data_IF_364245846636
#
_entry.id   IF_364245846636
#
_cell.length_a   1.000
_cell.length_b   1.000
_cell.length_c   1.000
_cell.angle_alpha   90.00
_cell.angle_beta   90.00
_cell.angle_gamma   90.00
#
_symmetry.space_group_name_H-M   'P 1'
#
loop_
_entity.id
_entity.type
_entity.pdbx_description
1 polymer ?
#
# COMPACT_ATOMS: atom_id res chain seq x y z
N UNK A 1 -28.96 12.73 -34.11
CA UNK A 1 -28.43 13.10 -34.92
C UNK A 1 -27.92 14.42 -35.05
N UNK A 2 -29.02 15.30 -35.40
CA UNK A 2 -28.34 16.92 -35.55
C UNK A 2 -28.41 17.38 -34.42
N UNK A 3 -29.18 17.52 -33.51
CA UNK A 3 -29.02 17.92 -32.00
C UNK A 3 -27.21 17.67 -31.42
N UNK A 4 -26.54 16.12 -31.44
CA UNK A 4 -25.62 15.76 -30.91
C UNK A 4 -24.13 16.81 -31.58
N UNK A 5 -24.24 16.54 -32.76
CA UNK A 5 -23.37 17.48 -34.13
C UNK A 5 -23.29 19.14 -34.02
N UNK A 6 -24.41 19.55 -33.50
CA UNK A 6 -24.57 21.06 -33.01
C UNK A 6 -23.84 21.31 -31.69
N UNK A 7 -24.07 20.31 -30.92
CA UNK A 7 -23.68 20.32 -29.71
C UNK A 7 -21.84 20.47 -29.50
N UNK A 8 -21.56 19.15 -30.60
CA UNK A 8 -20.29 19.30 -30.80
C UNK A 8 -19.52 20.54 -31.82
N UNK A 9 -20.11 21.07 -32.47
CA UNK A 9 -20.53 22.43 -32.94
C UNK A 9 -20.01 23.44 -31.87
N UNK A 10 -20.57 23.55 -30.84
CA UNK A 10 -20.76 24.54 -30.05
C UNK A 10 -19.70 24.45 -29.12
N UNK A 11 -19.28 22.79 -28.38
CA UNK A 11 -18.66 22.66 -27.85
C UNK A 11 -19.32 22.24 -26.51
N UNK A 12 -20.51 21.89 -26.86
CA UNK A 12 -21.56 21.35 -25.56
C UNK A 12 -21.51 19.69 -25.23
N UNK A 13 -20.38 19.02 -26.28
CA UNK A 13 -20.64 17.79 -25.93
C UNK A 13 -20.20 17.40 -24.99
N UNK A 14 -20.53 16.49 -24.15
CA UNK A 14 -19.51 15.53 -22.98
C UNK A 14 -18.65 15.12 -23.45
N UNK A 15 -17.07 14.83 -22.66
CA UNK A 15 -15.91 14.00 -23.21
C UNK A 15 -16.55 12.36 -23.53
N UNK A 16 -17.37 11.72 -23.07
CA UNK A 16 -17.96 10.13 -22.97
C UNK A 16 -18.23 10.52 -24.71
N UNK A 17 -19.16 11.46 -24.93
CA UNK A 17 -20.07 11.35 -26.16
C UNK A 17 -19.13 11.72 -27.68
N UNK A 18 -17.85 12.66 -27.12
CA UNK A 18 -16.94 13.02 -28.35
C UNK A 18 -16.64 11.64 -29.69
N UNK A 19 -16.29 10.63 -29.13
CA UNK A 19 -15.95 9.33 -30.17
C UNK A 19 -16.96 8.94 -30.84
N UNK A 20 -18.41 8.72 -30.06
CA UNK A 20 -19.95 8.11 -30.92
C UNK A 20 -19.69 9.65 -32.12
N UNK A 21 -19.60 10.89 -31.84
CA UNK A 21 -19.94 11.49 -32.67
C UNK A 21 -19.20 11.62 -33.59
N UNK A 22 -18.09 11.73 -33.46
CA UNK A 22 -17.07 11.39 -34.42
C UNK A 22 -16.96 10.12 -35.30
N UNK A 23 -17.46 9.37 -34.73
CA UNK A 23 -18.15 8.19 -35.59
C UNK A 23 -19.05 8.35 -36.57
N UNK A 24 -19.75 9.24 -36.41
CA UNK A 24 -21.45 9.67 -37.08
C UNK A 24 -21.08 10.14 -38.14
N UNK A 25 -19.59 11.24 -38.32
CA UNK A 25 -18.81 12.33 -38.87
C UNK A 25 -18.54 11.32 -40.13
N UNK A 26 -18.05 10.10 -39.81
CA UNK A 26 -17.02 9.44 -40.50
C UNK A 26 -18.70 9.13 -41.91
N UNK A 27 -19.35 8.72 -41.54
CA UNK A 27 -20.71 8.73 -42.70
C UNK A 27 -21.23 9.84 -43.37
N UNK A 28 -21.58 9.89 -45.00
CA UNK A 28 -21.68 10.98 -45.35
C UNK A 28 -22.89 11.72 -45.28
N UNK A 29 -24.04 11.13 -44.68
CA UNK A 29 -24.84 11.79 -43.80
C UNK A 29 -24.28 12.83 -42.58
N UNK A 30 -23.76 12.48 -41.89
CA UNK A 30 -23.03 13.30 -40.66
C UNK A 30 -22.36 14.69 -41.35
N UNK A 31 -21.74 14.03 -41.89
CA UNK A 31 -20.57 15.14 -42.56
C UNK A 31 -21.35 16.57 -44.01
N UNK A 32 -22.61 16.11 -44.03
CA UNK A 32 -23.58 16.80 -44.63
C UNK A 32 -24.55 17.85 -43.63
N UNK A 33 -24.49 17.05 -42.54
CA UNK A 33 -24.94 18.27 -41.62
C UNK A 33 -24.43 19.03 -41.25
N UNK A 34 -22.92 18.41 -40.96
CA UNK A 34 -21.83 19.02 -39.93
C UNK A 34 -21.63 20.67 -40.91
N UNK A 35 -21.38 19.95 -42.35
CA UNK A 35 -20.99 21.03 -43.51
C UNK A 35 -22.47 21.96 -43.53
N UNK A 36 -23.55 21.65 -43.74
CA UNK A 36 -24.91 22.40 -43.17
C UNK A 36 -24.94 23.46 -42.82
N UNK A 37 -24.45 22.85 -41.34
CA UNK A 37 -24.45 24.08 -40.28
C UNK A 37 -23.01 24.84 -39.84
N UNK A 38 -21.97 24.67 -40.85
CA UNK A 38 -20.75 25.63 -40.93
C UNK A 38 -21.43 26.84 -41.76
N UNK A 39 -22.06 26.59 -43.00
CA UNK A 39 -21.70 26.86 -44.02
C UNK A 39 -23.17 28.06 -43.64
N UNK A 40 -23.81 27.69 -42.88
CA UNK A 40 -25.04 28.95 -42.06
C UNK A 40 -24.54 29.56 -41.18
N UNK A 41 -23.97 29.25 -40.26
CA UNK A 41 -23.07 29.93 -39.38
C UNK A 41 -22.19 31.04 -40.28
N UNK A 42 -21.10 30.33 -41.18
CA UNK A 42 -19.97 31.58 -41.96
C UNK A 42 -21.39 32.47 -42.75
N UNK A 43 -22.05 31.73 -43.13
CA UNK A 43 -23.20 32.95 -44.05
C UNK A 43 -23.79 34.07 -42.79
N UNK A 44 -24.22 33.72 -41.61
CA UNK A 44 -24.95 34.63 -40.91
C UNK A 44 -23.37 35.15 -40.62
N UNK A 45 -22.43 35.32 -40.27
CA UNK A 45 -21.06 36.02 -39.78
C UNK A 45 -20.64 37.21 -41.02
N UNK A 46 -20.97 36.76 -42.22
CA UNK A 46 -20.41 37.27 -43.33
C UNK A 46 -18.93 36.76 -43.38
N UNK A 47 -18.51 35.85 -43.24
CA UNK A 47 -17.65 34.59 -43.74
C UNK A 47 -17.11 34.99 -44.93
N UNK A 48 -15.99 35.10 -45.37
CA UNK A 48 -15.67 34.49 -46.66
C UNK A 48 -15.82 32.83 -47.15
N UNK A 49 -16.25 32.67 -48.67
CA UNK A 49 -16.90 31.45 -49.12
C UNK A 49 -15.44 30.66 -49.27
N UNK A 50 -14.88 29.49 -48.71
CA UNK A 50 -14.10 29.23 -49.09
C UNK A 50 -13.98 28.59 -50.65
N UNK A 51 -12.75 28.30 -51.63
CA UNK A 51 -12.86 28.02 -52.90
C UNK A 51 -12.82 27.27 -53.17
N UNK A 52 -14.00 26.70 -54.16
CA UNK A 52 -14.18 25.36 -54.93
C UNK A 52 -13.22 24.47 -54.57
N UNK A 53 -13.72 23.22 -53.82
CA UNK A 53 -12.59 22.37 -53.98
C UNK A 53 -11.37 22.35 -53.21
N UNK A 54 -11.56 23.38 -51.95
CA UNK A 54 -10.82 23.09 -51.02
C UNK A 54 -10.58 22.45 -49.91
N UNK A 55 -11.50 21.99 -49.34
CA UNK A 55 -11.56 20.34 -48.30
C UNK A 55 -10.80 19.01 -49.62
N UNK A 56 -11.14 19.11 -50.33
CA UNK A 56 -10.71 17.28 -51.53
C UNK A 56 -9.22 18.13 -51.46
N UNK A 57 -8.32 19.32 -52.18
CA UNK A 57 -7.07 19.78 -52.52
C UNK A 57 -6.58 18.98 -50.32
N UNK A 58 -7.33 19.54 -49.51
CA UNK A 58 -6.92 19.78 -48.59
C UNK A 58 -6.68 18.43 -48.13
N UNK A 59 -7.41 17.73 -47.85
CA UNK A 59 -7.49 16.47 -47.68
C UNK A 59 -6.42 15.15 -48.15
N UNK A 60 -6.40 15.58 -49.77
CA UNK A 60 -5.50 15.33 -50.44
C UNK A 60 -3.57 15.36 -49.97
N UNK A 61 -3.52 16.45 -49.43
CA UNK A 61 -2.56 17.23 -49.07
C UNK A 61 -2.05 16.77 -47.77
N UNK A 62 -2.80 16.93 -47.20
CA UNK A 62 -2.94 16.05 -45.38
C UNK A 62 -2.77 14.94 -45.35
N UNK A 63 -2.98 13.75 -46.91
CA UNK A 63 -2.82 12.28 -46.75
C UNK A 63 -2.06 11.77 -47.43
N UNK A 64 -1.04 13.60 -47.63
CA UNK A 64 0.29 12.94 -48.49
C UNK A 64 1.53 13.25 -47.52
N UNK A 65 0.84 13.88 -46.33
CA UNK A 65 2.09 14.50 -45.10
C UNK A 65 2.93 12.81 -44.39
N UNK A 66 4.15 13.01 -44.37
CA UNK A 66 4.09 11.90 -43.38
C UNK A 66 4.08 11.91 -41.66
N UNK A 67 3.28 10.73 -41.43
CA UNK A 67 3.22 10.40 -40.39
C UNK A 67 3.68 11.12 -38.97
N UNK A 68 3.92 11.93 -38.42
CA UNK A 68 4.71 12.83 -37.46
C UNK A 68 4.55 11.94 -36.50
N UNK A 69 5.40 10.61 -35.69
CA UNK A 69 5.37 9.83 -34.99
C UNK A 69 5.99 11.00 -33.25
N UNK A 70 4.91 11.81 -33.08
CA UNK A 70 5.27 12.39 -32.14
C UNK A 70 5.68 11.41 -30.23
N UNK A 71 6.03 11.45 -29.55
CA UNK A 71 6.45 10.57 -28.41
C UNK A 71 5.35 10.57 -27.44
N UNK A 72 4.17 9.91 -27.56
CA UNK A 72 2.83 9.89 -26.59
C UNK A 72 3.46 9.99 -24.66
N UNK A 73 3.09 10.95 -24.17
CA UNK A 73 3.46 11.11 -22.69
C UNK A 73 2.47 9.63 -22.58
N UNK A 74 3.06 8.80 -21.52
CA UNK A 74 2.41 7.40 -21.26
C UNK A 74 2.03 8.27 -19.60
N UNK A 75 0.89 8.95 -20.01
CA UNK A 75 0.33 9.33 -18.37
C UNK A 75 -0.02 7.82 -17.44
N UNK A 76 1.22 7.79 -16.64
CA UNK A 76 1.40 6.71 -15.59
C UNK A 76 0.38 6.37 -14.55
N UNK A 77 -0.45 5.80 -15.09
CA UNK A 77 -1.95 4.78 -14.42
C UNK A 77 -0.81 4.45 -12.89
N UNK A 78 0.08 4.14 -12.91
CA UNK A 78 1.10 3.29 -11.94
C UNK A 78 0.41 3.54 -9.71
N UNK A 79 0.59 4.91 -9.97
CA UNK A 79 0.40 5.65 -9.22
C UNK A 79 -0.82 5.07 -8.26
N UNK A 80 -2.11 4.59 -8.99
CA UNK A 80 -3.10 4.11 -7.94
C UNK A 80 -3.23 3.21 -7.21
N UNK A 81 -2.33 2.31 -8.17
CA UNK A 81 -2.51 0.36 -8.08
C UNK A 81 -1.25 0.62 -6.44
N UNK A 82 -0.36 1.23 -6.22
CA UNK A 82 0.81 1.40 -5.31
C UNK A 82 -0.10 2.14 -4.20
N UNK A 83 -0.72 2.71 -4.00
CA UNK A 83 -1.77 3.66 -3.38
C UNK A 83 -2.72 2.37 -2.77
N UNK A 84 -3.53 1.64 -3.80
CA UNK A 84 -4.46 0.68 -2.97
C UNK A 84 -3.71 -0.71 -2.10
N UNK A 85 -2.84 -0.68 -3.04
CA UNK A 85 -1.40 -2.10 -2.17
C UNK A 85 -1.19 -1.75 -0.54
N UNK A 86 -0.83 -0.15 -0.70
CA UNK A 86 -0.31 0.72 0.66
C UNK A 86 -1.88 0.07 1.37
N UNK A 87 -2.85 1.01 1.11
CA UNK A 87 -4.02 0.71 1.49
C UNK A 87 -4.81 -0.57 2.29
N UNK A 88 -4.38 -1.41 1.50
CA UNK A 88 -4.89 -3.01 2.31
C UNK A 88 -3.69 -3.61 3.19
N UNK A 89 -2.62 -2.99 2.82
CA UNK A 89 -1.78 -3.53 4.36
C UNK A 89 -1.73 -2.90 5.12
N UNK A 90 -2.27 -1.54 5.30
CA UNK A 90 -2.35 -0.76 6.63
C UNK A 90 -3.46 -1.35 7.29
N UNK A 91 -5.05 -1.35 6.50
CA UNK A 91 -6.01 -1.81 6.92
C UNK A 91 -6.33 -3.36 7.55
N UNK A 92 -4.93 -4.40 7.01
CA UNK A 92 -5.05 -5.33 7.59
C UNK A 92 -4.38 -5.12 9.04
N UNK A 93 -3.13 -4.27 9.08
CA UNK A 93 -2.24 -4.07 10.30
C UNK A 93 -3.10 -3.32 11.24
N UNK A 94 -4.29 -2.53 11.12
CA UNK A 94 -4.95 -1.89 11.82
C UNK A 94 -6.26 -3.07 12.52
N UNK A 95 -6.44 -3.82 11.44
CA UNK A 95 -7.38 -5.05 12.18
C UNK A 95 -6.97 -6.05 13.06
N UNK A 96 -5.60 -6.19 12.80
CA UNK A 96 -4.83 -7.11 13.89
C UNK A 96 -4.56 -6.60 14.91
N UNK A 97 -4.29 -5.11 14.91
CA UNK A 97 -4.23 -4.59 16.33
C UNK A 97 -5.23 -4.40 17.46
N UNK A 98 -6.21 -4.00 16.45
CA UNK A 98 -7.52 -4.36 17.55
C UNK A 98 -7.63 -5.58 17.98
N UNK A 99 -7.72 -6.71 17.50
CA UNK A 99 -8.20 -7.80 17.61
C UNK A 99 -7.56 -8.33 18.65
N UNK A 100 -5.47 -8.10 18.41
CA UNK A 100 -5.20 -8.08 19.61
C UNK A 100 -5.44 -7.41 21.13
N UNK A 101 -5.71 -6.31 21.04
CA UNK A 101 -6.38 -5.43 22.09
C UNK A 101 -7.89 -5.81 22.55
N UNK A 102 -8.56 -6.74 21.57
CA UNK A 102 -9.96 -7.50 21.86
C UNK A 102 -9.59 -8.69 22.35
N UNK A 103 -8.80 -9.38 22.62
CA UNK A 103 -8.44 -10.80 23.21
C UNK A 103 -8.14 -10.47 24.33
N UNK A 104 -9.48 -11.03 25.60
CA UNK A 104 -9.18 -10.94 26.74
C UNK A 104 -9.01 -11.93 27.16
N UNK A 105 -7.82 -12.05 27.47
CA UNK A 105 -6.99 -14.15 27.75
C UNK A 105 -7.57 -14.20 29.11
N UNK A 106 -8.56 -14.73 29.01
CA UNK A 106 -9.29 -15.66 30.23
C UNK A 106 -8.11 -15.81 31.13
N UNK A 107 -7.71 -15.52 32.59
CA UNK A 107 -6.71 -15.94 33.79
C UNK A 107 -6.75 -17.70 33.84
N UNK A 108 -7.76 -18.59 32.75
CA UNK A 108 -8.04 -19.83 32.86
C UNK A 108 -6.91 -20.25 31.89
N UNK A 109 -6.60 -19.69 31.26
CA UNK A 109 -5.74 -20.16 30.24
C UNK A 109 -4.34 -20.11 30.96
N UNK A 110 -3.64 -18.64 31.49
CA UNK A 110 -2.74 -18.30 32.21
C UNK A 110 -2.43 -19.55 32.86
N UNK A 111 -3.02 -19.88 33.65
CA UNK A 111 -3.69 -20.47 34.65
C UNK A 111 -3.23 -22.31 34.21
N UNK A 112 -3.80 -22.75 32.89
CA UNK A 112 -3.69 -23.88 32.03
C UNK A 112 -1.61 -23.99 32.05
N UNK A 113 -0.89 -22.87 31.23
CA UNK A 113 -0.03 -22.31 30.51
C UNK A 113 0.73 -22.85 31.84
N UNK A 114 0.50 -22.43 33.70
CA UNK A 114 1.18 -22.69 34.43
C UNK A 114 1.67 -24.00 34.95
N UNK A 115 0.32 -24.60 34.83
CA UNK A 115 0.74 -25.86 35.27
C UNK A 115 1.27 -26.60 34.20
N UNK A 116 1.14 -26.69 32.78
CA UNK A 116 1.92 -27.66 32.34
C UNK A 116 3.76 -27.06 32.26
N UNK A 117 4.09 -26.01 32.76
CA UNK A 117 5.58 -25.64 32.79
C UNK A 117 5.83 -26.31 34.61
N UNK A 118 5.16 -26.40 34.81
CA UNK A 118 5.55 -27.58 36.62
C UNK A 118 5.47 -29.01 36.00
N UNK A 119 4.82 -29.16 35.09
CA UNK A 119 4.87 -30.83 35.11
C UNK A 119 6.31 -30.79 34.47
N UNK A 120 6.81 -30.07 33.49
CA UNK A 120 7.91 -30.44 33.44
C UNK A 120 9.26 -30.25 34.07
N UNK A 121 9.13 -29.49 34.88
CA UNK A 121 10.32 -29.25 36.14
C UNK A 121 10.04 -30.28 36.90
N UNK A 122 9.12 -31.10 37.45
CA UNK A 122 9.05 -32.49 38.07
C UNK A 122 9.55 -33.42 37.57
N UNK A 123 9.37 -33.87 36.21
CA UNK A 123 10.40 -34.87 35.65
C UNK A 123 11.89 -34.54 35.32
N UNK A 124 12.65 -33.59 35.84
CA UNK A 124 14.06 -33.35 35.75
C UNK A 124 14.25 -33.51 37.17
N UNK A 125 14.17 -34.33 38.04
CA UNK A 125 14.81 -34.55 39.33
C UNK A 125 16.11 -33.60 39.22
N UNK A 126 16.52 -33.68 40.53
CA UNK A 126 17.49 -32.89 41.00
C UNK A 126 19.10 -33.84 40.47
N UNK A 127 19.56 -34.57 39.53
CA UNK A 127 20.97 -34.79 39.76
C UNK A 127 21.49 -34.57 40.53
N UNK A 128 21.65 -34.97 42.44
CA UNK A 128 22.64 -34.15 43.59
C UNK A 128 23.48 -35.53 42.95
N UNK A 129 24.29 -34.27 42.08
CA UNK A 129 25.71 -34.30 42.01
C UNK A 129 26.82 -34.41 43.54
N UNK A 130 27.53 -35.76 43.62
CA UNK A 130 28.23 -35.46 44.94
C UNK A 130 28.98 -34.42 45.30
N UNK A 131 29.07 -34.16 46.46
CA UNK A 131 30.29 -33.19 46.59
C UNK A 131 31.07 -33.20 46.71
N UNK A 132 32.10 -34.62 46.44
CA UNK A 132 33.27 -34.96 46.35
C UNK A 132 33.66 -34.90 44.80
N UNK A 133 32.38 -35.11 43.79
CA UNK A 133 32.66 -35.16 42.78
C UNK A 133 32.85 -34.00 42.09
N UNK A 134 32.77 -32.72 42.65
CA UNK A 134 33.00 -31.32 42.70
C UNK A 134 34.21 -31.08 43.08
N UNK A 135 34.88 -31.42 44.71
CA UNK A 135 36.13 -31.21 45.14
C UNK A 135 36.80 -31.45 44.28
N UNK A 136 37.10 -32.88 43.69
CA UNK A 136 38.04 -33.59 42.57
C UNK A 136 37.67 -32.59 41.26
N UNK A 137 37.08 -32.00 40.75
CA UNK A 137 37.07 -31.08 39.60
C UNK A 137 37.68 -29.99 39.67
N UNK A 138 37.67 -29.41 41.30
CA UNK A 138 37.95 -28.06 41.42
C UNK A 138 39.79 -27.95 41.53
N UNK A 139 40.31 -28.74 41.67
CA UNK A 139 41.74 -29.24 42.02
C UNK A 139 42.40 -28.80 40.41
N UNK A 140 41.90 -29.21 39.38
CA UNK A 140 42.56 -29.33 38.35
C UNK A 140 41.93 -28.23 37.15
N UNK A 141 41.59 -27.25 37.75
CA UNK A 141 41.43 -25.48 37.05
C UNK A 141 42.97 -24.87 36.77
N UNK A 142 43.50 -24.41 36.12
CA UNK A 142 44.83 -23.55 35.29
C UNK A 142 44.48 -22.37 35.69
N UNK A 143 43.62 -21.94 35.41
CA UNK A 143 42.66 -20.06 34.84
C UNK A 143 41.86 -19.80 36.37
N UNK A 144 42.25 -20.03 37.21
CA UNK A 144 41.38 -18.95 38.17
C UNK A 144 43.14 -17.68 39.31
N UNK A 145 43.35 -17.34 37.95
CA UNK A 145 44.35 -16.42 38.44
C UNK A 145 44.32 -14.77 37.63
N UNK A 146 42.92 -14.72 37.76
CA UNK A 146 42.58 -13.30 37.72
C UNK A 146 41.92 -12.61 38.48
N UNK A 147 42.15 -11.92 39.91
CA UNK A 147 41.96 -10.78 40.16
C UNK A 147 40.67 -9.83 40.21
N UNK A 148 39.72 -9.98 41.10
CA UNK A 148 38.67 -8.86 41.36
C UNK A 148 38.01 -9.60 41.99
N UNK A 149 37.58 -9.20 43.32
CA UNK A 149 36.38 -8.94 43.84
C UNK A 149 36.77 -10.56 45.43
N UNK A 150 36.51 -10.17 46.50
CA UNK A 150 37.40 -11.27 47.65
C UNK A 150 35.96 -11.58 48.25
N UNK A 151 35.70 -12.42 48.96
CA UNK A 151 34.59 -12.90 49.52
C UNK A 151 34.45 -12.28 50.68
N UNK A 152 33.60 -11.25 51.07
CA UNK A 152 33.35 -10.79 52.13
C UNK A 152 31.92 -11.35 52.83
N UNK A 153 32.21 -12.90 53.16
CA UNK A 153 30.95 -13.21 54.20
C UNK A 153 30.57 -12.65 55.45
N UNK A 154 29.46 -11.87 55.13
CA UNK A 154 28.84 -11.63 56.30
C UNK A 154 27.63 -12.09 56.91
N UNK A 155 27.50 -12.91 57.99
CA UNK A 155 26.65 -13.62 58.39
C UNK A 155 25.84 -12.85 59.60
N UNK A 156 24.64 -12.52 59.74
CA UNK A 156 24.22 -11.94 60.78
C UNK A 156 23.16 -12.63 61.46
N UNK A 157 23.73 -12.79 62.43
CA UNK A 157 22.40 -14.07 63.45
C UNK A 157 22.93 -12.94 65.19
N UNK A 158 21.68 -13.06 65.68
CA UNK A 158 21.61 -12.12 66.87
C UNK A 158 21.22 -11.11 66.96
N UNK A 159 19.97 -10.87 67.67
CA UNK A 159 18.97 -10.90 68.13
C UNK A 159 19.25 -9.86 69.82
N UNK A 160 18.07 -9.20 69.91
CA UNK A 160 17.60 -8.50 71.26
C UNK A 160 18.07 -7.19 71.83
N UNK A 161 17.17 -5.98 73.02
CA UNK A 161 16.28 -6.61 73.57
C UNK A 161 15.11 -5.72 73.87
N UNK A 162 13.90 -6.07 74.60
CA UNK A 162 13.10 -5.44 75.51
C UNK A 162 12.66 -3.79 75.14
N UNK A 163 11.28 -3.55 75.94
CA UNK A 163 10.66 -4.40 76.53
C UNK A 163 8.86 -3.66 76.78
N UNK A 164 8.25 -4.48 77.64
CA UNK A 164 6.82 -4.46 78.66
C UNK A 164 6.84 -3.27 79.36
N UNK A 165 5.99 -2.81 80.01
CA UNK A 165 5.09 -3.65 80.77
C UNK A 165 3.78 -4.45 80.07
#
# INVERSE_FOLDING_TARGET
MGEEISRLMDGELDDEHVEIVCGQLKHPEGMSAWMCYHVIGDTLRGTDRCTPGFSRRFSARLAAEPTVLAPRTRQGRTASFAWAAAATVAAVAVVGWVAVGTLDVQPTVMAKAREAGSVRSALVGPQAVPADYLIAHQEYSPTAQIQGVGPYLRAAAAQGPDGRP
#
